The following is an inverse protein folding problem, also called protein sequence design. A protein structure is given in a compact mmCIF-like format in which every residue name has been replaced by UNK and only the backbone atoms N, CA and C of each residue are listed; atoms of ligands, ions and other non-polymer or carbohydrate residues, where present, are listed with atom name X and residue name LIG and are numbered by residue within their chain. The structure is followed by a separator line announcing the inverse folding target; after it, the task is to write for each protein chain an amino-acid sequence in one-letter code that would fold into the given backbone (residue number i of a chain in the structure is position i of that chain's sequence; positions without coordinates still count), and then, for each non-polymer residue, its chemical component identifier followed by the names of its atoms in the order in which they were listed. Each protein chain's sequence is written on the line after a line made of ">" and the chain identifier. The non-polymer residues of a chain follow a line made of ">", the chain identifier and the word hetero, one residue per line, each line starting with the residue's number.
data_IF_375323224220
#
_entry.id   IF_375323224220
#
_cell.length_a   1.000
_cell.length_b   1.000
_cell.length_c   1.000
_cell.angle_alpha   90.00
_cell.angle_beta   90.00
_cell.angle_gamma   90.00
#
_symmetry.space_group_name_H-M   'P 1'
#
loop_
_entity.id
_entity.type
_entity.pdbx_description
1 polymer ?
#
# COMPACT_ATOMS: atom_id res chain seq x y z
N UNK A 1 -11.34 -20.21 8.65
CA UNK A 1 -10.59 -19.20 8.72
C UNK A 1 -11.21 -17.71 7.65
N UNK A 2 -11.80 -16.79 8.01
CA UNK A 2 -12.42 -15.58 7.41
C UNK A 2 -11.38 -14.40 6.86
N UNK A 3 -11.77 -13.92 5.74
CA UNK A 3 -10.97 -12.67 5.49
C UNK A 3 -11.50 -11.26 6.39
N UNK A 4 -10.86 -10.44 7.08
CA UNK A 4 -10.42 -9.50 7.86
C UNK A 4 -10.73 -8.35 7.44
N UNK A 5 -11.26 -6.90 7.69
CA UNK A 5 -10.59 -5.74 7.27
C UNK A 5 -11.25 -5.01 8.22
N UNK A 6 -10.18 -4.18 8.84
CA UNK A 6 -10.07 -3.32 9.72
C UNK A 6 -9.96 -1.73 9.44
N UNK A 7 -10.57 -0.87 9.68
CA UNK A 7 -10.34 0.65 9.35
C UNK A 7 -10.25 1.16 10.02
N UNK A 8 -9.04 1.86 10.28
CA UNK A 8 -8.67 2.87 11.44
C UNK A 8 -8.72 4.18 10.72
N UNK A 9 -8.54 5.39 12.21
CA UNK A 9 -8.10 6.83 11.25
C UNK A 9 -6.94 6.65 10.18
N UNK A 10 -5.64 6.37 10.45
CA UNK A 10 -4.78 6.55 9.71
C UNK A 10 -4.32 5.66 8.63
N UNK A 11 -5.11 4.08 8.60
CA UNK A 11 -4.97 3.29 8.13
C UNK A 11 -6.30 2.38 7.61
N UNK A 12 -5.79 1.84 6.46
CA UNK A 12 -7.11 0.15 6.32
C UNK A 12 -6.26 -1.08 6.56
N UNK A 13 -6.49 -2.04 7.07
CA UNK A 13 -5.72 -3.13 6.86
C UNK A 13 -6.71 -4.33 6.32
N UNK A 14 -6.33 -5.18 5.38
CA UNK A 14 -7.07 -6.72 4.73
C UNK A 14 -5.91 -7.42 5.33
N UNK A 15 -6.89 -8.73 5.83
CA UNK A 15 -6.43 -9.93 6.73
C UNK A 15 -7.00 -11.10 5.37
N UNK A 16 -5.97 -11.86 5.12
CA UNK A 16 -6.55 -12.98 4.54
C UNK A 16 -5.99 -14.26 4.75
N UNK A 17 -6.61 -15.36 5.39
CA UNK A 17 -5.94 -17.11 5.46
C UNK A 17 -5.24 -17.54 4.38
N UNK A 18 -4.05 -18.11 4.69
CA UNK A 18 -3.35 -18.76 4.07
C UNK A 18 -2.38 -17.48 3.52
N UNK A 19 -0.88 -17.70 3.33
CA UNK A 19 0.32 -17.31 2.41
C UNK A 19 0.11 -17.12 1.18
N UNK A 20 1.74 -17.00 0.60
CA UNK A 20 1.93 -16.89 -0.84
C UNK A 20 1.92 -18.39 -1.14
N UNK A 21 0.73 -18.42 -2.48
CA UNK A 21 0.79 -20.11 -3.53
C UNK A 21 1.98 -20.47 -3.39
N UNK A 22 3.24 -20.32 -3.45
CA UNK A 22 4.52 -20.29 -3.70
C UNK A 22 5.22 -20.53 -2.57
N UNK A 23 4.92 -20.85 -1.22
CA UNK A 23 5.10 -20.56 0.24
C UNK A 23 6.03 -19.64 0.35
N UNK A 24 6.51 -18.75 -0.31
CA UNK A 24 7.77 -17.31 -0.47
C UNK A 24 6.69 -16.70 0.82
N UNK A 25 7.59 -15.23 1.09
CA UNK A 25 7.50 -14.38 1.96
C UNK A 25 7.17 -13.32 1.18
N UNK A 26 6.44 -12.75 0.81
CA UNK A 26 5.73 -11.04 -0.03
C UNK A 26 7.04 -10.53 0.36
N UNK A 27 7.34 -9.73 1.19
CA UNK A 27 8.05 -8.73 2.08
C UNK A 27 9.73 -8.89 1.72
N UNK A 28 10.06 -10.43 0.80
CA UNK A 28 11.17 -10.71 0.50
C UNK A 28 11.35 -11.19 -1.13
N UNK A 29 10.15 -10.35 -1.83
CA UNK A 29 9.79 -10.46 -3.66
C UNK A 29 9.91 -8.92 -4.02
N UNK A 30 10.08 -9.26 -4.95
CA UNK A 30 10.37 -7.82 -6.00
C UNK A 30 9.07 -8.27 -6.51
N UNK A 31 7.88 -6.87 -5.64
CA UNK A 31 6.60 -6.56 -6.34
C UNK A 31 6.00 -6.43 -7.68
N UNK A 32 7.01 -6.16 -8.10
CA UNK A 32 6.91 -5.84 -9.69
C UNK A 32 7.01 -7.60 -11.02
N UNK A 33 7.56 -8.27 -10.08
CA UNK A 33 7.70 -9.08 -11.03
C UNK A 33 7.21 -10.38 -10.34
N UNK A 34 6.46 -10.32 -9.32
CA UNK A 34 5.26 -11.49 -8.98
C UNK A 34 4.17 -11.76 -10.19
N UNK A 35 4.01 -13.17 -10.69
CA UNK A 35 3.18 -13.56 -11.32
C UNK A 35 1.78 -13.75 -10.70
N UNK A 36 1.04 -13.83 -11.27
CA UNK A 36 -0.75 -13.93 -11.28
C UNK A 36 -1.18 -15.45 -10.99
N UNK A 37 -0.51 -16.23 -9.71
CA UNK A 37 -0.82 -17.76 -9.38
C UNK A 37 -2.27 -17.75 -8.65
N UNK A 38 -3.04 -18.17 -9.73
CA UNK A 38 -4.30 -18.62 -9.15
C UNK A 38 -4.66 -19.41 -8.03
N UNK A 39 -4.84 -19.47 -6.73
CA UNK A 39 -5.32 -20.73 -5.86
C UNK A 39 -6.30 -21.28 -6.16
N UNK A 40 -7.34 -20.38 -6.61
CA UNK A 40 -8.59 -20.63 -7.26
C UNK A 40 -9.18 -20.38 -8.58
N UNK A 41 -8.76 -20.95 -9.22
CA UNK A 41 -8.97 -20.89 -11.35
C UNK A 41 -10.34 -20.62 -11.33
N UNK A 42 -11.22 -21.39 -10.62
CA UNK A 42 -12.89 -20.69 -10.89
C UNK A 42 -13.12 -19.59 -10.21
N UNK A 43 -12.99 -19.17 -9.17
CA UNK A 43 -13.36 -17.77 -8.60
C UNK A 43 -12.78 -17.07 -9.72
N UNK A 44 -11.06 -16.97 -10.09
CA UNK A 44 -10.42 -16.10 -10.53
C UNK A 44 -11.12 -16.08 -12.56
N UNK A 45 -11.60 -16.52 -12.93
CA UNK A 45 -12.26 -17.04 -13.79
C UNK A 45 -13.71 -16.29 -14.17
N UNK A 46 -14.79 -16.44 -12.54
CA UNK A 46 -15.50 -15.30 -12.71
C UNK A 46 -15.34 -14.21 -12.41
N UNK A 47 -14.54 -14.01 -11.48
CA UNK A 47 -13.69 -12.36 -11.41
C UNK A 47 -13.23 -11.93 -12.69
N UNK A 48 -12.89 -12.36 -13.29
CA UNK A 48 -11.95 -12.06 -14.59
C UNK A 48 -13.27 -11.66 -16.11
N UNK A 49 -14.20 -12.68 -15.74
CA UNK A 49 -15.86 -12.20 -16.59
C UNK A 49 -16.12 -11.07 -16.20
N UNK A 50 -16.56 -10.46 -14.83
CA UNK A 50 -17.39 -9.66 -14.21
C UNK A 50 -16.49 -8.53 -14.57
N UNK A 51 -15.11 -8.71 -14.93
CA UNK A 51 -14.43 -7.21 -15.11
C UNK A 51 -13.84 -6.90 -13.77
N UNK A 52 -14.38 -7.61 -12.59
CA UNK A 52 -13.73 -6.99 -11.37
C UNK A 52 -11.59 -7.96 -10.94
N UNK A 53 -11.49 -8.35 -11.75
CA UNK A 53 -10.23 -9.02 -12.02
C UNK A 53 -9.43 -9.09 -12.98
N UNK A 54 -8.50 -8.52 -13.06
CA UNK A 54 -7.26 -8.76 -14.45
C UNK A 54 -6.37 -9.68 -14.66
N UNK A 55 -6.38 -10.54 -16.13
CA UNK A 55 -5.26 -11.68 -16.14
C UNK A 55 -4.11 -11.94 -16.09
N UNK A 56 -3.31 -10.79 -15.98
CA UNK A 56 -1.79 -10.28 -15.89
C UNK A 56 -1.40 -10.40 -14.18
N UNK A 57 -2.16 -10.52 -13.24
CA UNK A 57 -1.47 -10.49 -11.60
C UNK A 57 -0.89 -8.57 -11.74
N UNK A 58 -1.40 -7.65 -12.37
CA UNK A 58 -0.97 -6.17 -12.06
C UNK A 58 -1.84 -5.52 -10.83
N UNK A 59 -1.91 -6.07 -10.09
CA UNK A 59 -2.59 -6.04 -8.75
C UNK A 59 -1.58 -4.95 -7.90
N UNK A 60 -0.34 -5.45 -7.51
CA UNK A 60 0.70 -5.63 -6.62
C UNK A 60 0.92 -3.73 -7.27
N UNK A 61 1.87 -3.86 -8.48
CA UNK A 61 1.72 -2.73 -9.08
C UNK A 61 0.60 -1.63 -9.44
N UNK A 62 -0.38 -1.69 -9.53
CA UNK A 62 -1.71 -0.90 -9.58
C UNK A 62 -1.47 0.03 -8.14
N UNK A 63 -1.82 -0.73 -7.24
CA UNK A 63 -2.27 -0.39 -5.61
C UNK A 63 -0.53 0.41 -5.48
N UNK A 64 0.31 0.05 -5.93
CA UNK A 64 1.22 0.83 -5.21
C UNK A 64 1.65 2.21 -6.70
N UNK A 65 1.68 2.02 -7.71
CA UNK A 65 1.22 3.14 -8.31
C UNK A 65 0.53 4.18 -8.46
N UNK A 66 -0.80 3.46 -7.79
CA UNK A 66 -2.17 4.98 -7.57
C UNK A 66 -1.98 5.23 -6.08
N UNK A 67 -1.18 5.19 -5.81
CA UNK A 67 -0.61 5.47 -4.33
C UNK A 67 0.19 6.76 -4.37
N UNK A 68 1.23 6.12 -5.08
CA UNK A 68 2.38 7.39 -4.99
C UNK A 68 1.74 8.34 -6.59
N UNK A 69 1.06 8.40 -7.19
CA UNK A 69 0.05 9.45 -8.05
C UNK A 69 -0.56 10.19 -7.02
N UNK A 70 -1.01 9.88 -5.90
CA UNK A 70 -1.78 10.96 -5.32
C UNK A 70 -1.62 11.37 -4.45
N UNK A 71 -1.85 12.59 -4.52
CA UNK A 71 -1.76 14.18 -4.26
C UNK A 71 -0.54 14.27 -2.79
N UNK A 72 -1.38 13.58 -2.00
CA UNK A 72 -1.00 13.49 -0.05
C UNK A 72 0.27 12.39 -0.13
N UNK A 73 0.78 11.58 -1.37
CA UNK A 73 1.35 10.36 -0.57
C UNK A 73 2.94 10.90 -0.15
N UNK A 74 3.47 10.30 0.68
CA UNK A 74 4.66 10.38 1.21
C UNK A 74 5.09 8.91 1.32
N UNK A 75 6.26 9.05 1.40
CA UNK A 75 7.53 7.59 1.11
C UNK A 75 6.95 7.14 2.32
N UNK A 76 6.74 7.45 3.71
CA UNK A 76 6.71 6.80 4.77
C UNK A 76 5.28 5.99 4.80
N UNK A 77 4.53 6.49 3.58
CA UNK A 77 2.67 5.72 3.41
C UNK A 77 2.67 4.96 2.48
N UNK A 78 4.01 4.66 1.77
CA UNK A 78 3.89 3.14 1.10
C UNK A 78 2.84 1.98 1.40
N UNK A 79 2.23 1.27 0.48
CA UNK A 79 1.39 0.22 0.69
C UNK A 79 2.06 -0.68 1.19
N UNK A 80 1.97 -1.25 2.42
CA UNK A 80 2.65 -2.70 2.81
C UNK A 80 1.98 -4.13 2.72
N UNK A 81 2.72 -4.67 2.26
CA UNK A 81 2.27 -6.24 2.08
C UNK A 81 3.26 -6.98 3.46
N UNK A 82 2.53 -8.27 4.00
CA UNK A 82 3.25 -9.14 4.63
C UNK A 82 2.66 -9.96 4.13
N UNK A 83 3.52 -11.38 4.72
CA UNK A 83 2.80 -12.80 4.62
C UNK A 83 4.16 -13.55 5.43
N UNK A 84 3.12 -14.88 6.06
CA UNK A 84 3.74 -16.04 6.70
C UNK A 84 3.41 -17.32 5.90
N UNK A 85 3.24 -18.23 6.09
CA UNK A 85 3.18 -19.34 5.88
C UNK A 85 1.46 -19.83 5.97
N UNK A 86 1.03 -19.34 7.11
CA UNK A 86 -0.17 -19.07 7.68
C UNK A 86 -1.62 -17.88 7.03
N UNK A 87 -0.83 -16.51 6.53
CA UNK A 87 -1.66 -15.53 6.58
C UNK A 87 -0.42 -14.64 5.31
N UNK A 88 -1.90 -13.82 4.70
CA UNK A 88 -1.42 -12.49 4.18
C UNK A 88 -1.74 -11.24 4.31
N UNK A 89 -1.04 -10.59 4.40
CA UNK A 89 -2.47 -8.88 4.63
C UNK A 89 -1.46 -7.65 4.15
N UNK A 90 -2.43 -6.80 4.11
CA UNK A 90 -2.42 -5.29 2.95
C UNK A 90 -2.52 -4.11 3.93
N UNK A 91 -0.99 -3.59 3.77
CA UNK A 91 -1.86 -1.96 5.18
C UNK A 91 -1.68 -1.33 3.58
N UNK A 92 -2.96 -0.44 3.69
CA UNK A 92 -3.45 0.58 2.97
C UNK A 92 -3.13 2.08 3.75
N UNK A 93 -2.66 3.19 3.76
CA UNK A 93 -2.19 4.07 4.76
C UNK A 93 -3.40 5.18 4.61
N UNK A 94 -3.79 5.85 5.01
CA UNK A 94 -4.79 7.26 4.80
C UNK A 94 -3.81 7.98 4.43
N UNK A 95 -4.02 8.81 3.05
CA UNK A 95 -3.17 9.96 2.72
C UNK A 95 -3.79 11.24 3.06
N UNK A 96 -4.69 11.38 3.79
CA UNK A 96 -4.74 12.54 4.14
C UNK A 96 -4.97 12.60 5.49
N UNK A 97 -4.63 11.75 6.55
CA UNK A 97 -4.85 11.89 8.21
C UNK A 97 -3.73 12.47 7.99
N UNK A 98 -3.67 13.05 9.19
CA UNK A 98 -2.52 14.46 9.99
C UNK A 98 -1.86 15.33 8.74
N UNK A 99 -2.70 15.51 7.91
CA UNK A 99 -2.04 16.35 6.73
C UNK A 99 -1.72 17.74 6.96
N UNK A 100 -2.97 18.23 8.01
CA UNK A 100 -2.89 19.69 8.68
C UNK A 100 -1.53 20.24 9.39
N UNK A 101 -1.30 19.17 10.18
CA UNK A 101 -0.31 18.91 11.20
C UNK A 101 0.84 18.99 10.23
N UNK A 102 1.09 18.39 9.43
CA UNK A 102 2.64 18.25 8.57
C UNK A 102 2.78 19.82 7.62
N UNK A 103 1.47 19.84 7.15
CA UNK A 103 1.37 21.58 6.42
C UNK A 103 2.20 22.48 7.31
N UNK A 104 1.73 22.81 8.33
CA UNK A 104 1.69 23.28 9.50
C UNK A 104 3.61 23.14 9.71
N UNK A 105 3.96 21.76 10.03
CA UNK A 105 5.49 21.72 10.15
C UNK A 105 6.02 22.15 8.99
N UNK A 106 5.94 21.86 7.65
CA UNK A 106 6.70 22.40 7.09
C UNK A 106 6.75 23.69 6.69
N UNK A 107 5.63 24.54 6.76
CA UNK A 107 5.61 26.10 6.77
C UNK A 107 6.64 26.52 7.90
N UNK A 108 6.74 25.90 9.27
CA UNK A 108 7.66 26.11 10.53
C UNK A 108 9.01 26.14 9.97
N UNK A 109 9.06 24.68 9.56
CA UNK A 109 10.87 24.89 9.01
C UNK A 109 11.02 25.62 7.73
N UNK A 110 10.26 26.13 6.86
CA UNK A 110 10.72 27.27 5.93
C UNK A 110 11.02 27.63 5.82
N UNK A 111 9.86 28.89 7.22
CA UNK A 111 9.86 30.02 7.88
C UNK A 111 11.35 30.07 8.83
N UNK A 112 12.01 28.97 9.38
CA UNK A 112 13.50 29.18 10.36
C UNK A 112 14.64 28.65 9.51
N UNK A 113 14.22 27.85 8.00
CA UNK A 113 15.44 28.40 6.84
C UNK A 113 15.68 29.45 6.32
N UNK A 114 14.52 30.36 6.08
CA UNK A 114 14.63 31.90 5.48
C UNK A 114 15.64 32.33 6.60
N UNK A 115 14.79 32.52 7.81
CA UNK A 115 15.13 33.59 8.89
C UNK A 115 16.46 32.96 8.89
N UNK A 116 17.55 31.70 8.99
CA UNK A 116 18.84 31.25 9.41
C UNK A 116 19.42 31.93 7.62
N UNK A 117 18.97 31.53 6.69
CA UNK A 117 19.86 32.55 5.38
C UNK A 117 20.36 33.65 5.42
N UNK A 118 19.20 34.63 6.17
CA UNK A 118 18.99 36.32 6.32
C UNK A 118 20.21 36.94 7.59
N UNK A 119 20.51 35.59 8.20
CA UNK A 119 21.03 35.74 9.34
C UNK A 119 22.81 35.54 9.43
N UNK A 120 22.69 34.68 7.91
CA UNK A 120 24.34 34.27 8.19
C UNK A 120 25.14 35.08 6.26
N UNK A 121 24.41 35.85 6.04
CA UNK A 121 25.00 37.00 4.92
C UNK A 121 24.52 38.03 5.61
#
# INVERSE_FOLDING_TARGET
>A
SEVHIDIYDDRLTIYSPGGMPDGTRIQERDLSSISSTRRNPVLADIFGRLGYMERQGSGFKKITETYRAAHNYRDELEPKFYSDASSFQVTLYNLNYGTAATANRVTIETKMLRLRLRLTG
#
